data_IF_438654490579
#
_entry.id   IF_438654490579
#
_cell.length_a   1.000
_cell.length_b   1.000
_cell.length_c   1.000
_cell.angle_alpha   90.00
_cell.angle_beta   90.00
_cell.angle_gamma   90.00
#
_symmetry.space_group_name_H-M   'P 1'
#
loop_
_entity.id
_entity.type
_entity.pdbx_description
1 polymer ?
#
# COMPACT_ATOMS: atom_id res chain seq x y z
N UNK A 1 0.55 -25.24 14.84
CA UNK A 1 1.86 -23.78 15.52
C UNK A 1 1.36 -22.36 15.22
N UNK A 2 1.17 -21.41 16.10
CA UNK A 2 0.93 -20.17 15.89
C UNK A 2 1.91 -19.25 15.03
N UNK A 3 1.54 -18.50 14.11
CA UNK A 3 2.50 -17.81 13.18
C UNK A 3 3.28 -17.22 13.48
N UNK A 4 4.69 -17.47 13.41
CA UNK A 4 5.84 -17.18 13.92
C UNK A 4 6.35 -15.63 13.83
N UNK A 5 5.53 -15.12 13.35
CA UNK A 5 5.92 -13.99 13.30
C UNK A 5 4.68 -12.67 13.13
N UNK A 6 3.65 -13.08 12.81
CA UNK A 6 1.96 -12.62 12.36
C UNK A 6 1.24 -13.21 13.65
N UNK A 7 1.34 -13.91 14.49
CA UNK A 7 0.43 -14.60 15.88
C UNK A 7 -0.76 -13.47 16.00
N UNK A 8 -0.32 -12.42 16.06
CA UNK A 8 -1.51 -11.67 16.57
C UNK A 8 -2.15 -11.00 15.61
N UNK A 9 -1.77 -10.78 14.44
CA UNK A 9 -2.61 -10.03 13.14
C UNK A 9 -1.72 -10.30 11.92
N UNK A 10 -2.37 -9.73 10.97
CA UNK A 10 -1.54 -9.70 9.29
C UNK A 10 -2.31 -8.42 9.01
N UNK A 11 -1.75 -7.57 8.18
CA UNK A 11 -2.38 -6.52 7.22
C UNK A 11 -1.75 -6.73 6.23
N UNK A 12 -3.04 -6.98 5.03
CA UNK A 12 -2.65 -6.32 4.14
C UNK A 12 -2.43 -5.14 3.25
N UNK A 13 -1.79 -5.18 2.59
CA UNK A 13 -1.45 -3.70 2.38
C UNK A 13 -1.06 -3.41 0.69
N UNK A 14 -1.93 -2.22 0.28
CA UNK A 14 -1.99 -2.50 -1.18
C UNK A 14 -1.89 -0.91 -1.73
N UNK A 15 -0.97 -0.37 -2.27
CA UNK A 15 -0.13 0.91 -2.66
C UNK A 15 -0.10 1.25 -3.89
N UNK A 16 -0.07 2.29 -4.80
CA UNK A 16 0.44 2.86 -5.87
C UNK A 16 2.21 2.29 -5.95
N UNK A 17 2.66 1.87 -6.68
CA UNK A 17 4.32 1.50 -6.95
C UNK A 17 5.19 3.08 -6.76
N UNK A 18 4.13 4.37 -6.92
CA UNK A 18 5.31 5.18 -6.84
C UNK A 18 4.89 5.52 -5.28
N UNK A 19 4.08 5.25 -4.27
CA UNK A 19 4.00 5.57 -2.96
C UNK A 19 4.95 5.00 -1.90
N UNK A 20 6.48 6.28 -1.75
CA UNK A 20 7.36 5.68 -0.81
C UNK A 20 7.03 5.65 0.28
N UNK A 21 6.37 5.89 0.87
CA UNK A 21 5.51 6.27 1.93
C UNK A 21 5.11 5.49 3.29
N UNK A 22 3.86 4.81 2.61
CA UNK A 22 2.52 3.76 3.90
C UNK A 22 3.79 2.35 3.69
N UNK A 23 4.62 2.34 2.89
CA UNK A 23 5.18 0.92 3.73
C UNK A 23 6.65 1.07 4.83
N UNK A 24 7.37 1.74 4.84
CA UNK A 24 8.11 2.01 5.83
C UNK A 24 7.42 2.59 7.13
N UNK A 25 6.47 3.36 7.02
CA UNK A 25 5.41 4.03 8.37
C UNK A 25 4.92 2.72 8.90
N UNK A 26 4.19 1.98 7.92
CA UNK A 26 3.29 0.98 8.50
C UNK A 26 4.74 0.04 9.50
N UNK A 27 5.86 -0.58 8.45
CA UNK A 27 6.65 -1.33 9.26
C UNK A 27 7.20 -0.55 10.40
N UNK A 28 7.22 0.98 10.86
CA UNK A 28 7.67 1.42 11.95
C UNK A 28 6.74 1.36 12.87
N UNK A 29 5.57 1.62 12.43
CA UNK A 29 4.36 1.45 13.73
C UNK A 29 3.60 0.44 14.18
N UNK A 30 4.26 -0.77 13.29
CA UNK A 30 3.75 -2.37 13.78
C UNK A 30 4.12 -2.79 15.08
N UNK A 31 3.21 -3.52 15.65
CA UNK A 31 3.49 -3.27 17.15
C UNK A 31 4.13 -5.09 17.04
N UNK A 32 4.60 -5.66 18.48
CA UNK A 32 5.10 -7.41 18.34
C UNK A 32 3.66 -8.09 17.92
N UNK A 33 4.37 -9.25 17.12
CA UNK A 33 2.77 -10.16 16.68
C UNK A 33 2.32 -10.02 15.41
N UNK A 34 2.73 -8.48 14.73
CA UNK A 34 1.56 -7.69 13.94
C UNK A 34 2.83 -8.22 12.51
N UNK A 35 2.18 -8.59 11.34
CA UNK A 35 3.43 -8.26 9.94
C UNK A 35 2.12 -7.39 8.90
N UNK A 36 3.02 -6.77 8.09
CA UNK A 36 2.56 -6.15 6.82
C UNK A 36 3.40 -6.95 5.59
N UNK A 37 1.69 -7.13 4.98
CA UNK A 37 2.05 -8.17 3.92
C UNK A 37 1.60 -6.76 2.39
N UNK A 38 2.75 -5.96 1.96
CA UNK A 38 2.93 -4.72 1.29
C UNK A 38 2.61 -5.59 -0.52
N UNK A 39 1.55 -5.15 -1.38
CA UNK A 39 1.72 -5.08 -2.77
C UNK A 39 2.05 -3.70 -3.14
N UNK A 40 2.40 -3.99 -4.57
CA UNK A 40 2.51 -2.71 -5.53
C UNK A 40 1.58 -2.59 -6.43
N UNK A 41 0.75 -1.69 -6.86
CA UNK A 41 0.03 -1.21 -7.40
C UNK A 41 0.92 -1.32 -8.97
N UNK A 42 1.51 -1.18 -10.23
CA UNK A 42 2.08 -0.84 -11.52
C UNK A 42 0.73 0.54 -11.61
N UNK A 43 1.34 1.90 -11.60
CA UNK A 43 0.71 2.76 -12.21
C UNK A 43 1.68 3.69 -12.63
N UNK A 44 1.39 4.81 -14.02
CA UNK A 44 2.25 5.23 -14.41
C UNK A 44 2.34 6.40 -13.90
N UNK A 45 3.50 6.88 -13.43
CA UNK A 45 4.16 8.29 -12.69
C UNK A 45 3.21 9.52 -13.37
N UNK A 46 2.36 9.31 -12.85
CA UNK A 46 1.79 10.83 -13.28
C UNK A 46 2.02 11.92 -12.12
N UNK A 47 2.91 13.29 -12.71
CA UNK A 47 2.65 14.60 -11.84
C UNK A 47 1.31 14.88 -11.57
N UNK A 48 0.98 14.38 -9.84
CA UNK A 48 -0.16 15.16 -9.12
C UNK A 48 -0.11 16.69 -9.20
N UNK A 49 -0.49 17.89 -9.54
CA UNK A 49 -0.19 19.10 -9.37
C UNK A 49 -1.66 19.85 -9.29
N UNK A 50 -3.25 19.36 -9.19
CA UNK A 50 -4.08 19.56 -8.70
C UNK A 50 -5.47 18.48 -8.40
N UNK A 51 -6.31 18.33 -8.17
CA UNK A 51 -7.04 17.53 -7.56
C UNK A 51 -7.56 16.45 -8.24
N UNK A 52 -8.32 17.18 -9.76
CA UNK A 52 -8.46 16.32 -11.49
C UNK A 52 -7.32 15.19 -11.45
N UNK A 53 -5.72 15.63 -11.03
CA UNK A 53 -4.85 14.64 -11.18
C UNK A 53 -5.02 13.89 -10.16
N UNK A 54 -5.72 13.85 -9.35
CA UNK A 54 -6.58 12.50 -7.78
C UNK A 54 -7.17 11.55 -8.79
N UNK A 55 -7.89 12.62 -9.06
CA UNK A 55 -9.48 11.66 -9.61
C UNK A 55 -8.56 10.68 -10.66
N UNK A 56 -7.95 11.06 -11.51
CA UNK A 56 -7.25 10.53 -12.93
C UNK A 56 -6.26 9.23 -12.09
N UNK A 57 -5.43 9.34 -11.37
CA UNK A 57 -4.93 8.50 -10.52
C UNK A 57 -5.95 7.12 -10.08
N UNK A 58 -6.66 7.66 -9.08
CA UNK A 58 -7.52 6.75 -8.75
C UNK A 58 -8.09 5.93 -9.65
N UNK A 59 -8.71 6.40 -11.08
CA UNK A 59 -8.98 5.63 -12.20
C UNK A 59 -8.29 4.53 -12.80
N UNK A 60 -7.43 5.04 -13.12
CA UNK A 60 -5.98 4.16 -13.23
C UNK A 60 -6.02 3.09 -12.08
N UNK A 61 -5.56 3.34 -10.72
CA UNK A 61 -5.28 1.90 -9.79
C UNK A 61 -6.61 1.64 -10.06
N UNK A 62 -8.33 2.04 -10.19
CA UNK A 62 -9.21 1.17 -10.19
C UNK A 62 -9.09 -0.02 -11.76
N UNK A 63 -8.70 0.60 -12.66
CA UNK A 63 -7.94 -0.15 -13.93
C UNK A 63 -7.08 -1.62 -13.62
N UNK A 64 -6.30 -1.04 -12.31
CA UNK A 64 -5.49 -2.08 -12.24
C UNK A 64 -5.60 -3.58 -11.79
N UNK A 65 -6.86 -3.33 -10.57
CA UNK A 65 -7.58 -3.79 -10.06
C UNK A 65 -8.50 -5.07 -10.47
N UNK A 66 -9.05 -4.99 -11.56
CA UNK A 66 -9.93 -5.58 -12.48
C UNK A 66 -9.30 -5.86 -13.58
#
# INVERSE_FOLDING_TARGET
>A
MPDALGWRCKFAVVAPSTNTVVQPEFDKMRPPGVTNHFDRIAVSNMQLTRDDDFVKLMDAIESELF
#
